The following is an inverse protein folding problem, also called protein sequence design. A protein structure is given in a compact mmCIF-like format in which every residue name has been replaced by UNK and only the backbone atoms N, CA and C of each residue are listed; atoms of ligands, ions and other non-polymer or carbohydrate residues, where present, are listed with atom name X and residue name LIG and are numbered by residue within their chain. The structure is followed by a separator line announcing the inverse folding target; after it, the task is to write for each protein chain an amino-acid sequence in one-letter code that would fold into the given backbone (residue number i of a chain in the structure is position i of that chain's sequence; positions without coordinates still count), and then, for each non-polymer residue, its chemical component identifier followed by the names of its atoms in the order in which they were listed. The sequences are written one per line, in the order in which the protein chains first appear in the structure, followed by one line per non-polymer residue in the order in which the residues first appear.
data_IF_854028207301
#
_entry.id   IF_854028207301
#
_cell.length_a   1.000
_cell.length_b   1.000
_cell.length_c   1.000
_cell.angle_alpha   90.00
_cell.angle_beta   90.00
_cell.angle_gamma   90.00
#
_symmetry.space_group_name_H-M   'P 1'
#
loop_
_entity.id
_entity.type
_entity.pdbx_description
1 polymer ?
#
# COMPACT_ATOMS: atom_id res chain seq x y z
N UNK A 1 -15.21 18.68 -20.57
CA UNK A 1 -15.39 17.29 -20.17
C UNK A 1 -14.45 17.11 -18.99
N UNK A 2 -14.69 17.37 -17.58
CA UNK A 2 -13.92 17.31 -16.57
C UNK A 2 -13.55 16.19 -16.47
N UNK A 3 -12.24 15.83 -16.56
CA UNK A 3 -11.77 14.76 -16.52
C UNK A 3 -11.11 14.93 -14.54
N UNK A 4 -12.19 14.69 -13.66
CA UNK A 4 -11.64 14.48 -12.32
C UNK A 4 -10.49 13.92 -12.46
N UNK A 5 -9.68 13.11 -12.81
CA UNK A 5 -8.81 12.06 -12.39
C UNK A 5 -8.46 12.19 -11.03
N UNK A 6 -8.82 12.75 -9.98
CA UNK A 6 -8.57 12.50 -8.59
C UNK A 6 -7.92 11.36 -8.18
N UNK A 7 -6.62 11.61 -7.81
CA UNK A 7 -5.85 10.47 -7.82
C UNK A 7 -6.62 9.56 -6.20
N UNK A 8 -5.21 8.77 -5.73
CA UNK A 8 -5.48 7.95 -4.61
C UNK A 8 -4.32 7.50 -4.14
N UNK A 9 -4.35 7.51 -2.56
CA UNK A 9 -3.22 6.98 -1.99
C UNK A 9 -3.21 5.32 -1.63
N UNK A 10 -3.06 4.61 -2.09
CA UNK A 10 -3.37 3.20 -1.08
C UNK A 10 -1.95 3.12 -0.40
N UNK A 11 -2.77 2.71 0.83
CA UNK A 11 -1.60 2.27 2.16
C UNK A 11 -1.65 1.15 2.07
N UNK A 12 -0.35 0.38 1.93
CA UNK A 12 -0.25 -1.76 2.33
C UNK A 12 0.23 -1.67 3.27
N UNK A 13 -0.79 -2.01 4.75
CA UNK A 13 -0.24 -1.93 5.74
C UNK A 13 0.10 -3.68 5.65
N UNK A 14 1.18 -4.41 6.15
CA UNK A 14 1.86 -6.06 5.83
C UNK A 14 2.50 -5.57 4.65
N UNK A 15 2.78 -4.94 3.90
CA UNK A 15 3.75 -4.66 2.57
C UNK A 15 4.57 -5.62 2.46
N UNK A 16 5.47 -5.96 3.35
CA UNK A 16 6.18 -7.66 2.51
C UNK A 16 5.46 -8.58 3.15
N UNK A 17 4.60 -8.69 3.64
CA UNK A 17 3.97 -10.28 4.18
C UNK A 17 3.57 -11.07 2.75
N UNK A 18 3.75 -12.04 2.73
CA UNK A 18 3.03 -13.37 1.67
C UNK A 18 1.79 -12.58 0.87
N UNK A 19 1.07 -12.16 1.78
CA UNK A 19 0.10 -11.88 0.84
C UNK A 19 -0.30 -10.63 -0.26
N UNK A 20 0.73 -9.83 0.17
CA UNK A 20 1.19 -8.83 -0.32
C UNK A 20 1.89 -8.83 -1.22
N UNK A 21 2.97 -9.73 -1.11
CA UNK A 21 4.21 -10.14 -2.38
C UNK A 21 3.38 -10.95 -3.53
N UNK A 22 2.75 -12.05 -3.15
CA UNK A 22 2.16 -12.90 -3.78
C UNK A 22 0.94 -12.72 -4.87
N UNK A 23 0.20 -11.55 -4.23
CA UNK A 23 -0.95 -11.12 -4.60
C UNK A 23 -1.47 -9.52 -5.07
N UNK A 24 -1.24 -8.83 -3.61
CA UNK A 24 -1.80 -7.36 -3.93
C UNK A 24 -0.43 -6.55 -4.74
N UNK A 25 0.49 -6.67 -4.63
CA UNK A 25 1.51 -6.20 -5.57
C UNK A 25 1.65 -6.40 -6.90
N UNK A 26 1.27 -7.56 -7.15
CA UNK A 26 1.31 -8.01 -8.45
C UNK A 26 -0.08 -7.40 -8.98
N UNK A 27 -1.42 -7.54 -8.44
CA UNK A 27 -2.57 -7.04 -8.50
C UNK A 27 -2.22 -5.35 -9.15
N UNK A 28 -1.77 -4.79 -8.06
CA UNK A 28 -1.36 -3.17 -8.25
C UNK A 28 -0.91 -2.91 -9.16
N UNK A 29 0.31 -3.93 -9.81
CA UNK A 29 1.37 -3.28 -10.92
C UNK A 29 0.47 -4.09 -12.35
N UNK A 30 -0.62 -4.97 -12.77
CA UNK A 30 -1.42 -5.42 -13.23
C UNK A 30 -2.40 -4.42 -13.96
N UNK A 31 -2.72 -3.78 -12.93
CA UNK A 31 -3.74 -2.78 -12.78
C UNK A 31 -3.04 -1.40 -13.12
N UNK A 32 -1.78 -1.05 -13.39
CA UNK A 32 -0.88 -0.41 -13.52
C UNK A 32 -0.43 0.03 -15.05
N UNK A 33 -0.06 -1.37 -15.32
CA UNK A 33 -0.14 -1.49 -16.65
C UNK A 33 -1.54 -1.71 -18.06
N UNK A 34 -1.95 -1.90 -16.80
CA UNK A 34 -3.69 -1.83 -17.55
C UNK A 34 -4.54 -0.55 -17.96
N UNK A 35 -3.19 0.76 -17.49
CA UNK A 35 -4.55 1.80 -17.66
C UNK A 35 -5.41 2.08 -16.27
N UNK A 36 -5.49 1.20 -15.78
CA UNK A 36 -6.79 1.17 -14.82
C UNK A 36 -6.80 2.01 -13.68
N UNK A 37 -5.29 2.60 -13.18
CA UNK A 37 -4.92 2.99 -12.03
C UNK A 37 -4.51 5.34 -12.71
N UNK A 38 -5.62 5.31 -11.92
CA UNK A 38 -5.13 7.36 -11.85
C UNK A 38 -3.80 7.34 -11.93
N UNK A 39 -3.36 8.51 -13.21
CA UNK A 39 -1.73 8.56 -12.95
C UNK A 39 -1.29 9.76 -12.16
N UNK A 40 -1.78 10.28 -11.45
CA UNK A 40 -1.22 11.18 -9.96
C UNK A 40 -1.70 9.88 -8.64
N UNK A 41 -1.93 8.40 -8.93
CA UNK A 41 -2.27 7.45 -7.64
C UNK A 41 -0.97 7.25 -7.17
N UNK A 42 -0.78 6.91 -6.09
CA UNK A 42 0.17 6.37 -5.31
C UNK A 42 0.20 5.00 -4.05
N UNK A 43 0.82 4.27 -4.10
CA UNK A 43 0.97 3.28 -3.52
C UNK A 43 2.11 3.03 -2.06
N UNK A 44 1.32 2.93 -0.94
CA UNK A 44 2.62 3.36 0.42
C UNK A 44 2.74 2.21 0.72
N UNK A 45 3.94 1.50 1.02
CA UNK A 45 3.63 -0.05 1.99
C UNK A 45 4.01 0.50 2.89
N UNK A 46 3.77 -0.20 4.16
CA UNK A 46 3.90 0.05 5.03
C UNK A 46 4.01 -1.46 5.95
N UNK A 47 5.62 -1.12 6.33
CA UNK A 47 6.47 -2.76 6.85
C UNK A 47 7.40 -1.72 8.36
N UNK A 48 7.74 -2.73 9.15
CA UNK A 48 8.34 -2.94 10.08
C UNK A 48 10.20 -2.58 9.78
N UNK A 49 10.29 -3.64 8.78
CA UNK A 49 12.14 -3.71 8.33
C UNK A 49 12.55 -3.00 7.81
N UNK A 50 11.96 -2.45 6.71
CA UNK A 50 13.15 -1.92 5.61
C UNK A 50 13.02 -0.09 6.79
N UNK A 51 14.47 0.39 5.96
CA UNK A 51 14.56 1.51 6.81
C UNK A 51 14.17 2.92 6.01
N UNK A 52 14.15 2.67 4.66
CA UNK A 52 13.65 3.84 4.08
C UNK A 52 12.97 3.35 2.55
N UNK A 53 12.60 4.16 1.44
CA UNK A 53 12.17 3.93 0.13
C UNK A 53 12.63 2.64 -0.57
N UNK A 54 13.76 3.25 -0.91
CA UNK A 54 14.90 2.80 -1.69
C UNK A 54 15.11 1.30 -1.37
N UNK A 55 15.30 0.71 0.08
CA UNK A 55 15.42 -0.34 0.36
C UNK A 55 13.97 -1.28 -0.38
N UNK A 56 12.84 -0.63 0.64
CA UNK A 56 11.34 -0.95 -0.21
C UNK A 56 11.20 -1.16 -0.96
N UNK A 57 11.38 -0.14 -1.91
CA UNK A 57 11.64 -0.33 -3.51
C UNK A 57 12.40 -1.67 -3.96
N UNK A 58 13.56 -1.78 -3.76
CA UNK A 58 14.64 -3.09 -4.13
C UNK A 58 14.14 -4.03 -3.49
N UNK A 59 13.68 -4.14 -2.57
CA UNK A 59 12.61 -5.53 -2.00
C UNK A 59 11.54 -6.17 -2.97
N UNK A 60 10.85 -5.06 -3.85
CA UNK A 60 9.85 -5.04 -3.92
C UNK A 60 10.62 -5.67 -5.99
N UNK A 61 11.35 -5.47 -6.05
CA UNK A 61 12.04 -5.80 -7.49
C UNK A 61 12.12 -7.24 -7.01
N UNK A 62 12.93 -7.39 -6.15
CA UNK A 62 13.43 -8.82 -5.38
C UNK A 62 12.33 -10.07 -5.18
N UNK A 63 10.87 -9.27 -5.17
CA UNK A 63 10.56 -10.49 -3.83
C UNK A 63 8.96 -10.18 -4.85
N UNK A 64 8.72 -9.28 -5.13
CA UNK A 64 7.43 -8.99 -6.29
C UNK A 64 7.11 -9.57 -7.27
N UNK A 65 8.55 -9.15 -8.38
CA UNK A 65 8.89 -9.23 -9.64
C UNK A 65 8.86 -10.68 -10.56
N UNK A 66 9.17 -11.63 -9.25
CA UNK A 66 9.07 -13.23 -9.95
C UNK A 66 7.14 -13.52 -10.12
N UNK A 67 6.71 -12.98 -8.87
CA UNK A 67 4.95 -13.08 -8.91
C UNK A 67 4.60 -12.72 -10.26
N UNK A 68 5.08 -11.73 -11.01
CA UNK A 68 4.62 -10.58 -11.84
C UNK A 68 4.79 -11.37 -13.16
N UNK A 69 6.14 -11.83 -13.18
CA UNK A 69 6.93 -12.17 -14.51
C UNK A 69 6.18 -14.20 -14.52
N UNK A 70 6.11 -14.61 -13.60
CA UNK A 70 5.29 -15.92 -13.91
C UNK A 70 4.02 -15.86 -14.34
N UNK A 71 3.17 -14.92 -13.86
CA UNK A 71 1.69 -14.24 -14.60
C UNK A 71 1.92 -14.76 -16.08
N UNK A 72 3.17 -14.49 -17.01
CA UNK A 72 3.09 -13.44 -18.19
C UNK A 72 2.94 -11.86 -18.31
N UNK A 73 2.68 -11.28 -17.22
CA UNK A 73 2.18 -9.65 -17.36
C UNK A 73 3.74 -8.98 -17.41
N UNK A 74 5.13 -9.03 -17.41
CA UNK A 74 6.02 -8.46 -17.40
C UNK A 74 6.26 -7.58 -18.05
N UNK A 75 6.63 -6.65 -18.43
CA UNK A 75 6.91 -5.57 -19.09
C UNK A 75 7.97 -4.31 -18.70
N UNK A 76 9.23 -4.08 -19.20
CA UNK A 76 10.21 -3.63 -18.34
C UNK A 76 9.96 -2.12 -18.30
N UNK A 77 9.06 -1.59 -18.62
CA UNK A 77 9.06 -0.07 -18.78
C UNK A 77 7.85 0.32 -17.81
N UNK A 78 6.72 -0.48 -18.02
CA UNK A 78 5.65 -0.55 -16.53
C UNK A 78 5.89 -0.79 -15.77
N UNK A 79 7.02 -1.90 -15.20
CA UNK A 79 7.45 -2.02 -14.22
C UNK A 79 8.29 -1.17 -13.46
N UNK A 80 9.06 -0.34 -14.13
CA UNK A 80 9.91 0.80 -13.69
C UNK A 80 9.25 2.08 -13.68
N UNK A 81 7.92 2.31 -14.24
CA UNK A 81 7.12 2.94 -13.80
C UNK A 81 6.30 2.93 -12.39
N UNK A 82 5.71 2.00 -12.61
CA UNK A 82 5.28 1.39 -11.14
C UNK A 82 6.25 1.74 -10.11
N UNK A 83 7.40 1.50 -10.32
CA UNK A 83 8.10 1.49 -8.99
C UNK A 83 8.20 2.97 -8.77
N UNK A 84 8.24 4.05 -9.32
CA UNK A 84 7.90 5.34 -9.39
C UNK A 84 6.77 5.61 -8.34
N UNK A 85 5.89 5.38 -8.71
CA UNK A 85 4.30 5.16 -7.87
C UNK A 85 4.51 4.97 -6.35
N UNK A 86 5.38 4.02 -6.09
CA UNK A 86 5.88 3.32 -4.47
C UNK A 86 6.39 4.47 -3.74
N UNK A 87 5.90 4.40 -2.44
CA UNK A 87 6.62 5.01 -1.37
C UNK A 87 6.24 4.07 -0.31
N UNK A 88 7.16 4.88 1.25
CA UNK A 88 7.23 3.73 2.03
C UNK A 88 7.30 5.10 3.34
N UNK A 89 6.07 3.67 4.21
CA UNK A 89 6.56 4.47 5.80
C UNK A 89 6.87 3.29 6.34
N UNK A 90 8.14 3.60 6.77
CA UNK A 90 8.15 2.45 8.24
C UNK A 90 7.48 2.69 9.01
N UNK A 91 7.27 2.08 10.22
CA UNK A 91 5.88 1.66 11.40
C UNK A 91 5.57 0.43 11.59
N UNK A 92 5.73 0.73 12.80
CA UNK A 92 5.62 -0.36 14.17
C UNK A 92 4.50 -0.32 14.56
N UNK A 93 3.92 -1.04 14.48
CA UNK A 93 2.00 -1.29 15.37
C UNK A 93 2.30 -0.52 16.21
N UNK A 94 3.24 -1.30 17.48
CA UNK A 94 3.11 -0.91 18.83
C UNK A 94 3.50 0.45 18.89
N UNK A 95 3.80 1.36 18.48
CA UNK A 95 4.59 2.96 18.69
C UNK A 95 3.57 4.01 17.99
N UNK A 96 2.90 4.49 18.74
CA UNK A 96 1.93 5.19 18.83
C UNK A 96 2.02 6.63 17.85
N UNK A 97 3.73 6.96 18.08
CA UNK A 97 4.89 8.16 17.15
C UNK A 97 4.62 7.88 15.63
N UNK A 98 4.44 6.28 15.37
CA UNK A 98 4.67 5.78 13.79
C UNK A 98 3.41 6.36 13.27
N UNK A 99 2.33 6.16 13.87
CA UNK A 99 1.59 6.58 13.07
C UNK A 99 1.11 7.86 12.62
N UNK A 100 1.75 8.93 13.40
CA UNK A 100 1.83 10.17 13.16
C UNK A 100 3.26 10.46 12.33
N UNK A 101 3.84 9.66 12.45
CA UNK A 101 4.63 10.09 10.51
C UNK A 101 4.13 9.04 9.50
N UNK A 102 3.10 8.36 9.85
CA UNK A 102 2.44 7.68 8.47
C UNK A 102 1.53 9.01 8.00
N UNK A 103 0.81 9.62 9.06
CA UNK A 103 0.21 11.03 8.72
C UNK A 103 0.62 11.65 7.99
N UNK A 104 2.04 12.35 8.63
CA UNK A 104 2.82 13.13 7.70
C UNK A 104 3.26 12.90 6.42
N UNK A 105 3.69 11.81 6.15
CA UNK A 105 4.12 10.92 5.11
C UNK A 105 3.33 11.07 4.10
N UNK A 106 1.71 10.88 4.00
CA UNK A 106 0.82 10.55 3.24
C UNK A 106 0.34 11.92 2.96
N UNK A 107 0.56 13.38 3.89
CA UNK A 107 -0.36 14.01 4.15
C UNK A 107 -0.50 15.28 2.58
N UNK A 108 0.61 14.95 1.74
CA UNK A 108 0.66 15.65 0.53
C UNK A 108 -0.10 14.74 -0.58
N UNK A 109 -0.43 13.25 -0.49
CA UNK A 109 -0.61 12.58 -1.26
C UNK A 109 -1.82 12.44 -2.45
N UNK A 110 -2.31 12.83 -3.12
CA UNK A 110 -3.40 12.98 -3.84
C UNK A 110 -4.96 11.76 -3.40
N UNK A 111 -6.18 12.91 -3.33
CA UNK A 111 -6.79 12.06 -3.31
C UNK A 111 -7.30 11.25 -2.21
N UNK A 112 -8.58 10.09 -2.04
CA UNK A 112 -9.00 9.18 -1.10
C UNK A 112 -7.97 8.25 -1.06
N UNK A 113 -7.65 8.29 0.45
CA UNK A 113 -6.95 7.04 1.03
C UNK A 113 -8.03 5.64 1.30
N UNK A 114 -6.87 4.78 1.04
CA UNK A 114 -7.44 3.73 0.65
C UNK A 114 -6.80 2.50 1.78
N UNK A 115 -6.89 2.25 2.79
CA UNK A 115 -5.83 1.25 3.66
C UNK A 115 -6.24 0.01 3.77
N UNK A 116 -5.61 -0.83 2.87
CA UNK A 116 -5.42 -2.24 3.30
C UNK A 116 -4.73 -2.75 3.83
N UNK A 117 -5.27 -3.72 4.93
CA UNK A 117 -4.99 -4.16 5.96
C UNK A 117 -4.59 -5.79 5.56
N UNK A 118 -3.32 -6.09 4.55
CA UNK A 118 -2.72 -7.25 4.62
C UNK A 118 -2.00 -8.20 6.11
N UNK A 119 -2.65 -7.67 7.04
CA UNK A 119 -2.04 -8.34 8.54
C UNK A 119 -2.84 -9.55 9.19
N UNK A 120 -2.49 -9.99 10.28
CA UNK A 120 -3.21 -11.49 10.90
C UNK A 120 -4.43 -10.30 11.57
N UNK A 121 -5.52 -10.80 11.72
CA UNK A 121 -6.97 -10.12 11.96
C UNK A 121 -7.27 -9.22 13.26
N UNK A 122 -6.23 -9.93 14.25
CA UNK A 122 -6.02 -9.36 15.48
C UNK A 122 -5.82 -8.21 15.43
N UNK A 123 -4.72 -7.83 14.41
CA UNK A 123 -4.01 -6.38 14.21
C UNK A 123 -5.50 -5.61 13.53
N UNK A 124 -6.61 -6.11 13.34
CA UNK A 124 -7.36 -4.57 12.13
C UNK A 124 -7.79 -3.99 13.33
N UNK A 125 -8.14 -4.20 14.64
CA UNK A 125 -9.05 -3.23 15.52
C UNK A 125 -7.72 -2.24 16.16
N UNK A 126 -6.50 -2.74 16.32
CA UNK A 126 -5.73 -2.09 17.06
C UNK A 126 -5.02 -0.60 15.96
N UNK A 127 -5.05 -1.35 14.72
CA UNK A 127 -4.42 -0.51 13.40
C UNK A 127 -5.78 0.58 12.97
N UNK A 128 -6.89 0.49 13.09
CA UNK A 128 -8.42 1.18 12.66
C UNK A 128 -8.18 2.02 14.18
N UNK A 129 -8.30 1.80 15.11
CA UNK A 129 -8.08 2.97 16.61
C UNK A 129 -6.74 3.73 16.04
N UNK A 130 -5.60 3.49 15.71
CA UNK A 130 -4.33 4.13 15.91
C UNK A 130 -4.58 5.29 14.47
N UNK A 131 -5.19 4.64 13.53
CA UNK A 131 -5.42 5.48 12.21
C UNK A 131 -6.43 6.72 12.68
N UNK A 132 -7.40 6.27 13.24
CA UNK A 132 -8.33 7.06 14.05
C UNK A 132 -7.93 8.41 14.87
N UNK A 133 -6.74 8.15 15.59
CA UNK A 133 -6.12 8.64 16.84
C UNK A 133 -5.33 9.94 16.04
N UNK A 134 -5.36 9.61 14.79
CA UNK A 134 -4.24 10.64 14.07
C UNK A 134 -5.18 11.36 12.91
N UNK A 135 -6.54 11.01 13.28
CA UNK A 135 -7.13 11.38 11.72
C UNK A 135 -7.54 11.14 10.42
N UNK A 136 -6.62 10.10 10.42
CA UNK A 136 -6.03 8.98 9.12
C UNK A 136 -7.63 8.36 8.81
N UNK A 137 -8.38 8.54 9.38
CA UNK A 137 -9.91 7.82 8.99
C UNK A 137 -11.01 8.78 8.50
N UNK A 138 -10.73 10.11 8.76
CA UNK A 138 -11.64 11.21 7.35
C UNK A 138 -11.63 10.25 6.13
N UNK A 139 -12.55 10.44 5.18
CA UNK A 139 -12.62 9.90 4.15
C UNK A 139 -11.60 8.97 3.56
N UNK A 140 -11.67 8.17 3.95
CA UNK A 140 -10.80 7.12 3.74
C UNK A 140 -11.65 5.83 3.75
N UNK A 141 -10.93 5.02 2.99
CA UNK A 141 -11.70 3.56 2.66
C UNK A 141 -10.56 2.35 3.58
N UNK A 142 -11.34 1.46 4.32
CA UNK A 142 -10.58 0.40 5.06
C UNK A 142 -11.29 -1.17 4.46
N UNK A 143 -9.97 -1.83 4.00
CA UNK A 143 -10.21 -3.18 3.12
C UNK A 143 -8.80 -4.01 4.29
N UNK A 144 -10.43 -5.11 4.64
CA UNK A 144 -10.41 -5.95 5.43
C UNK A 144 -10.17 -6.82 5.09
N UNK A 145 -9.13 -7.95 5.27
CA UNK A 145 -8.75 -9.14 4.93
C UNK A 145 -9.96 -10.63 5.88
N UNK A 146 -10.36 -11.70 5.06
CA UNK A 146 -11.02 -12.89 5.69
C UNK A 146 -10.02 -13.75 6.71
N UNK A 147 -10.12 -14.13 7.78
CA UNK A 147 -11.50 -14.02 8.63
C UNK A 147 -11.96 -12.96 9.10
N UNK A 148 -12.95 -12.32 9.79
CA UNK A 148 -13.54 -11.17 10.53
C UNK A 148 -14.30 -11.74 11.21
N UNK A 149 -13.46 -12.21 12.72
CA UNK A 149 -13.88 -13.12 13.54
C UNK A 149 -13.47 -14.62 13.70
N UNK A 150 -13.73 -15.09 14.46
CA UNK A 150 -13.87 -16.59 14.86
C UNK A 150 -14.95 -16.87 15.54
N UNK A 151 -15.89 -17.44 14.97
CA UNK A 151 -17.26 -18.09 15.82
C UNK A 151 -17.09 -18.67 16.59
#
# INVERSE_FOLDING_TARGET
MQNTDSGFTFVLFGATGDLSMRKILPALYEAHRSGMLAEAGKIVGVARHEEDRAEYVQWVDEHVKPHVTKNGGYDDKAWASFLERIAYVKLDLSRAEDFTHLRDGIAALPGIRVFYLATGPSLFVPICRALAAVGLNENARIVLEKPLGYD
#
